data_IF_954429665964
#
_entry.id   IF_954429665964
#
_cell.length_a   1.000
_cell.length_b   1.000
_cell.length_c   1.000
_cell.angle_alpha   90.00
_cell.angle_beta   90.00
_cell.angle_gamma   90.00
#
_symmetry.space_group_name_H-M   'P 1'
#
loop_
_entity.id
_entity.type
_entity.pdbx_description
1 polymer ?
#
# COMPACT_ATOMS: atom_id res chain seq x y z
N UNK A 1 41.60 -59.62 -13.60
CA UNK A 1 41.76 -59.28 -15.04
C UNK A 1 41.56 -58.23 -15.56
N UNK A 2 42.87 -57.24 -15.93
CA UNK A 2 42.59 -55.95 -16.41
C UNK A 2 43.08 -56.67 -17.82
N UNK A 3 42.02 -55.90 -18.86
CA UNK A 3 43.03 -54.72 -19.41
C UNK A 3 42.12 -53.29 -19.73
N UNK A 4 42.96 -52.16 -19.93
CA UNK A 4 43.46 -51.33 -20.27
C UNK A 4 42.55 -50.99 -21.74
N UNK A 5 42.66 -49.56 -22.38
CA UNK A 5 43.27 -48.98 -23.26
C UNK A 5 43.44 -47.70 -23.00
N UNK A 6 44.02 -46.68 -23.09
CA UNK A 6 44.07 -44.66 -23.09
C UNK A 6 43.46 -44.75 -24.47
N UNK A 7 43.37 -43.21 -24.21
CA UNK A 7 43.61 -42.23 -24.77
C UNK A 7 43.84 -41.16 -24.33
N UNK A 8 45.08 -39.58 -24.17
CA UNK A 8 44.94 -38.63 -24.22
C UNK A 8 44.60 -37.59 -25.09
N UNK A 9 44.16 -36.72 -24.80
CA UNK A 9 44.79 -35.13 -25.41
C UNK A 9 44.02 -34.35 -25.03
N UNK A 10 44.40 -33.45 -24.02
CA UNK A 10 45.41 -31.94 -24.15
C UNK A 10 44.52 -30.97 -24.40
N UNK A 11 44.52 -30.05 -23.71
CA UNK A 11 44.46 -28.46 -23.52
C UNK A 11 44.54 -27.96 -25.19
N UNK A 12 43.40 -26.48 -25.65
CA UNK A 12 43.92 -25.66 -26.12
C UNK A 12 42.68 -25.09 -26.41
N UNK A 13 42.10 -23.84 -25.80
CA UNK A 13 41.01 -22.74 -26.13
C UNK A 13 41.54 -21.54 -25.48
N UNK A 14 42.40 -20.75 -26.57
CA UNK A 14 42.38 -19.54 -27.00
C UNK A 14 42.27 -18.18 -26.29
N UNK A 15 43.44 -17.53 -26.72
CA UNK A 15 43.63 -16.35 -26.43
C UNK A 15 42.87 -15.61 -27.62
N UNK A 16 42.10 -14.84 -26.63
CA UNK A 16 41.62 -13.67 -28.04
C UNK A 16 40.67 -12.99 -26.71
N UNK A 17 41.69 -11.61 -26.54
CA UNK A 17 40.90 -10.29 -26.11
C UNK A 17 42.05 -8.97 -25.96
N UNK A 18 42.39 -8.89 -26.72
CA UNK A 18 43.23 -7.25 -26.63
C UNK A 18 42.15 -6.34 -27.52
N UNK A 19 41.07 -5.81 -26.78
CA UNK A 19 40.72 -4.65 -27.72
C UNK A 19 40.41 -3.67 -26.59
N UNK A 20 41.39 -2.79 -26.39
CA UNK A 20 41.81 -1.39 -26.27
C UNK A 20 40.58 -0.34 -26.55
N UNK A 21 39.57 -0.11 -25.38
CA UNK A 21 38.17 1.05 -25.76
C UNK A 21 39.13 2.23 -25.50
N UNK A 22 39.24 2.87 -26.93
CA UNK A 22 39.52 3.91 -27.59
C UNK A 22 38.54 4.79 -27.10
N UNK A 23 38.99 5.97 -25.80
CA UNK A 23 37.97 6.80 -26.19
C UNK A 23 37.96 7.69 -27.45
N UNK A 24 36.62 8.52 -27.77
CA UNK A 24 36.84 9.26 -28.99
C UNK A 24 35.64 10.30 -28.02
N UNK A 25 36.60 11.22 -27.55
CA UNK A 25 36.15 12.55 -27.42
C UNK A 25 36.46 13.03 -29.48
N UNK A 26 35.15 13.33 -29.08
CA UNK A 26 34.39 14.32 -30.36
C UNK A 26 34.93 15.72 -30.05
N UNK A 27 36.06 15.94 -30.86
CA UNK A 27 36.65 17.73 -30.85
C UNK A 27 35.49 18.43 -31.73
N UNK A 28 34.91 19.16 -31.05
CA UNK A 28 34.22 20.48 -31.86
C UNK A 28 34.92 22.10 -31.81
N UNK A 29 36.09 22.07 -32.64
CA UNK A 29 36.28 23.31 -32.77
C UNK A 29 35.90 24.08 -33.57
N UNK A 30 34.97 25.45 -33.45
CA UNK A 30 35.65 26.66 -33.79
C UNK A 30 34.63 27.19 -35.12
N UNK A 31 33.81 28.00 -34.82
CA UNK A 31 32.71 29.01 -35.70
C UNK A 31 32.36 30.16 -34.80
N UNK A 32 33.10 31.11 -34.79
CA UNK A 32 32.95 32.73 -34.82
C UNK A 32 32.96 33.44 -33.63
N UNK A 33 33.68 34.19 -33.25
CA UNK A 33 33.86 35.32 -32.35
C UNK A 33 32.48 36.33 -32.48
N UNK A 34 31.96 36.62 -31.42
CA UNK A 34 31.20 37.61 -31.19
C UNK A 34 31.96 38.78 -31.51
N UNK A 35 31.88 40.07 -32.23
CA UNK A 35 32.67 41.30 -32.22
C UNK A 35 31.56 42.60 -32.03
N UNK A 36 31.61 43.10 -30.82
CA UNK A 36 30.38 44.59 -30.40
C UNK A 36 30.20 45.53 -31.42
N UNK A 37 30.00 46.06 -32.34
CA UNK A 37 30.25 46.81 -32.90
C UNK A 37 28.61 48.10 -32.12
N UNK A 38 29.30 49.21 -32.10
CA UNK A 38 28.12 49.84 -31.39
C UNK A 38 27.45 50.93 -32.30
N UNK A 39 25.99 51.81 -32.36
CA UNK A 39 25.13 52.40 -33.38
C UNK A 39 26.03 53.81 -33.42
N UNK A 40 26.13 54.22 -34.47
CA UNK A 40 26.56 55.82 -34.35
C UNK A 40 25.29 56.67 -34.70
N UNK A 41 24.88 57.68 -33.96
CA UNK A 41 23.79 58.94 -34.17
C UNK A 41 23.58 59.07 -35.62
N UNK A 42 22.39 58.75 -35.83
CA UNK A 42 21.55 59.60 -37.24
C UNK A 42 20.29 60.16 -37.00
N UNK A 43 19.55 60.98 -36.82
CA UNK A 43 18.55 61.57 -36.78
C UNK A 43 16.99 61.51 -36.57
N UNK A 44 16.43 62.02 -35.57
CA UNK A 44 14.94 61.92 -35.08
C UNK A 44 14.38 62.62 -36.23
N UNK A 45 13.21 61.68 -36.96
CA UNK A 45 11.74 62.53 -37.53
C UNK A 45 10.78 61.81 -36.43
N UNK A 46 9.63 62.95 -36.26
CA UNK A 46 8.75 62.62 -35.25
C UNK A 46 7.94 62.07 -35.48
N UNK A 47 7.69 60.83 -34.66
CA UNK A 47 6.23 59.86 -34.73
C UNK A 47 6.19 60.02 -33.09
N UNK A 48 4.41 60.07 -33.23
CA UNK A 48 3.89 59.91 -31.63
C UNK A 48 4.10 58.52 -31.12
N UNK A 49 4.31 59.26 -29.32
CA UNK A 49 4.90 58.01 -28.56
C UNK A 49 3.46 57.34 -27.86
N UNK A 50 3.58 56.23 -28.66
CA UNK A 50 1.77 55.49 -28.22
C UNK A 50 2.40 54.01 -28.73
N UNK A 51 3.02 53.40 -29.62
CA UNK A 51 3.49 52.50 -30.02
C UNK A 51 4.69 51.60 -29.71
N UNK A 52 5.28 51.45 -28.74
CA UNK A 52 6.61 51.06 -28.50
C UNK A 52 6.49 50.06 -27.13
N UNK A 53 5.44 49.83 -26.68
CA UNK A 53 5.29 48.99 -25.82
C UNK A 53 4.89 47.65 -25.92
N UNK A 54 4.38 47.72 -27.31
CA UNK A 54 3.60 46.09 -27.46
C UNK A 54 4.56 44.91 -28.32
N UNK A 55 5.70 45.49 -28.51
CA UNK A 55 6.35 44.31 -29.26
C UNK A 55 7.72 43.29 -28.07
N UNK A 56 7.59 43.89 -26.86
CA UNK A 56 8.02 43.05 -25.77
C UNK A 56 7.31 42.24 -25.12
N UNK A 57 6.07 42.58 -24.89
CA UNK A 57 5.55 41.15 -24.50
C UNK A 57 4.91 40.28 -24.98
N UNK A 58 5.06 40.59 -26.80
CA UNK A 58 4.75 39.47 -27.48
C UNK A 58 5.49 38.32 -27.48
N UNK A 59 6.83 38.42 -27.25
CA UNK A 59 7.71 36.90 -27.68
C UNK A 59 7.97 36.39 -26.24
N UNK A 60 8.10 36.51 -25.44
CA UNK A 60 7.81 36.00 -23.92
C UNK A 60 7.02 35.62 -23.45
N UNK A 61 6.08 35.52 -24.08
CA UNK A 61 4.37 34.86 -24.02
C UNK A 61 3.95 33.63 -25.22
N UNK A 62 4.99 33.97 -26.02
CA UNK A 62 4.75 32.59 -27.22
C UNK A 62 5.71 30.88 -26.79
N UNK A 63 6.34 31.75 -25.91
CA UNK A 63 7.34 30.52 -25.73
C UNK A 63 6.19 29.67 -24.39
N UNK A 64 5.91 30.15 -23.43
CA UNK A 64 4.74 29.46 -22.53
C UNK A 64 3.67 29.54 -22.62
N UNK A 65 3.37 29.33 -24.02
CA UNK A 65 1.93 28.86 -24.66
C UNK A 65 2.59 27.88 -25.11
N UNK A 66 3.68 27.63 -25.37
CA UNK A 66 3.81 26.52 -26.80
C UNK A 66 4.32 25.13 -25.26
N UNK A 67 4.23 24.97 -24.17
CA UNK A 67 4.70 24.34 -22.90
C UNK A 67 3.61 24.08 -22.77
N UNK A 68 2.58 24.44 -22.62
CA UNK A 68 1.18 24.28 -22.55
C UNK A 68 0.32 23.54 -23.15
N UNK A 69 0.71 23.42 -23.98
CA UNK A 69 0.03 23.01 -25.31
C UNK A 69 0.74 21.90 -25.34
N UNK A 70 1.39 21.65 -24.86
CA UNK A 70 2.06 19.75 -25.03
C UNK A 70 1.60 19.09 -23.79
N UNK A 71 1.85 19.53 -22.63
CA UNK A 71 0.78 19.95 -21.10
C UNK A 71 -0.80 19.26 -21.46
N UNK A 72 -1.03 20.03 -22.69
CA UNK A 72 -2.47 19.68 -22.77
C UNK A 72 -2.89 18.44 -23.46
N UNK A 73 -1.91 17.76 -24.64
CA UNK A 73 -2.36 17.23 -25.44
C UNK A 73 -1.61 15.58 -24.68
N UNK A 74 -1.39 15.29 -23.48
CA UNK A 74 -1.50 14.28 -22.98
C UNK A 74 -2.90 14.19 -22.05
N UNK A 75 -3.08 14.73 -21.43
CA UNK A 75 -4.68 14.78 -20.85
C UNK A 75 -5.97 14.39 -21.38
N UNK A 76 -5.80 14.31 -23.20
CA UNK A 76 -6.82 14.19 -23.58
C UNK A 76 -7.64 13.15 -23.72
N UNK A 77 -7.16 11.83 -23.05
CA UNK A 77 -7.66 10.79 -22.78
C UNK A 77 -8.31 9.95 -21.92
N UNK A 78 -8.10 10.73 -20.51
CA UNK A 78 -8.78 10.74 -19.43
C UNK A 78 -9.61 11.32 -18.71
N UNK A 79 -11.03 11.51 -18.60
CA UNK A 79 -11.68 12.47 -17.89
C UNK A 79 -12.08 12.58 -16.39
N UNK A 80 -10.36 13.64 -16.21
CA UNK A 80 -10.55 13.22 -14.43
C UNK A 80 -11.68 13.92 -13.79
N UNK A 81 -12.08 12.80 -12.34
CA UNK A 81 -12.99 13.16 -11.95
C UNK A 81 -11.99 13.52 -10.44
N UNK A 82 -13.16 15.18 -10.03
CA UNK A 82 -12.55 16.06 -9.19
C UNK A 82 -13.50 15.46 -8.08
N UNK A 83 -13.04 15.36 -6.72
CA UNK A 83 -14.10 15.31 -5.59
C UNK A 83 -14.98 16.70 -5.40
N UNK A 84 -16.22 16.98 -5.29
CA UNK A 84 -16.70 18.16 -5.19
C UNK A 84 -17.39 18.72 -3.86
N UNK A 85 -17.81 18.00 -2.95
CA UNK A 85 -18.13 17.66 -2.01
C UNK A 85 -17.34 17.05 -0.58
N UNK A 86 -18.13 17.30 0.49
CA UNK A 86 -17.16 16.91 1.83
C UNK A 86 -17.72 14.92 1.64
N UNK A 87 -17.07 14.75 2.51
CA UNK A 87 -17.09 13.03 2.81
C UNK A 87 -19.00 12.58 3.06
N UNK A 88 -19.50 11.74 2.82
CA UNK A 88 -20.17 10.90 2.78
C UNK A 88 -20.44 9.50 3.55
N UNK A 89 -21.06 9.24 4.85
CA UNK A 89 -20.65 8.26 5.30
C UNK A 89 -21.71 6.81 4.41
N UNK A 90 -20.83 6.47 4.38
CA UNK A 90 -21.79 4.73 3.14
C UNK A 90 -21.91 3.74 4.01
N UNK A 91 -21.08 3.24 5.20
CA UNK A 91 -21.28 2.53 5.67
C UNK A 91 -20.78 2.85 7.28
N UNK A 92 -21.52 2.28 8.42
CA UNK A 92 -21.20 2.51 9.59
C UNK A 92 -21.41 1.42 10.50
N UNK A 93 -20.52 0.09 10.60
CA UNK A 93 -20.35 -1.12 10.82
C UNK A 93 -19.95 -1.71 12.28
N UNK A 94 -20.97 -1.56 13.25
CA UNK A 94 -20.50 -1.81 14.97
C UNK A 94 -21.56 -2.72 15.23
N UNK A 95 -21.24 -2.88 16.57
CA UNK A 95 -22.25 -3.91 17.39
C UNK A 95 -22.57 -4.91 16.47
N UNK A 96 -23.82 -5.43 17.00
CA UNK A 96 -24.84 -6.05 16.45
C UNK A 96 -25.02 -6.29 14.43
N UNK A 97 -24.64 -4.78 13.93
CA UNK A 97 -24.45 -5.30 12.87
C UNK A 97 -23.66 -5.08 11.61
N UNK A 98 -22.69 -5.34 12.58
CA UNK A 98 -20.88 -5.40 12.05
C UNK A 98 -21.18 -6.35 10.78
N UNK A 99 -21.94 -7.65 11.35
CA UNK A 99 -21.78 -9.09 10.72
C UNK A 99 -22.90 -9.18 9.70
N UNK A 100 -23.33 -8.27 9.19
CA UNK A 100 -24.54 -7.75 7.84
C UNK A 100 -23.92 -7.17 6.85
N UNK A 101 -22.44 -6.75 7.00
CA UNK A 101 -21.53 -5.94 5.96
C UNK A 101 -20.79 -7.02 5.07
N UNK A 102 -20.53 -8.37 6.14
CA UNK A 102 -19.95 -9.41 5.41
C UNK A 102 -20.17 -10.85 4.90
N UNK A 103 -19.59 -11.39 4.22
CA UNK A 103 -19.75 -13.21 4.22
C UNK A 103 -18.75 -13.60 4.88
N UNK A 104 -18.64 -14.48 5.88
CA UNK A 104 -17.54 -15.38 6.08
C UNK A 104 -17.10 -16.73 4.99
N UNK A 105 -15.80 -16.32 4.84
CA UNK A 105 -15.41 -17.30 3.97
C UNK A 105 -14.71 -18.85 4.63
N UNK A 106 -15.43 -19.86 3.97
CA UNK A 106 -14.85 -21.21 4.32
C UNK A 106 -14.27 -22.22 4.06
N UNK A 107 -12.91 -22.14 4.65
CA UNK A 107 -12.23 -23.27 3.91
C UNK A 107 -10.88 -22.91 4.50
N UNK A 108 -9.87 -23.32 3.67
CA UNK A 108 -8.65 -23.30 4.12
C UNK A 108 -7.82 -21.96 3.53
N UNK A 109 -7.03 -21.29 4.10
CA UNK A 109 -5.93 -19.80 3.12
C UNK A 109 -5.78 -20.42 1.98
N UNK A 110 -5.69 -19.30 1.14
CA UNK A 110 -5.22 -19.09 -0.20
C UNK A 110 -3.91 -19.50 -0.36
N UNK A 111 -3.39 -20.38 -1.29
CA UNK A 111 -2.32 -21.40 -1.99
C UNK A 111 -1.41 -19.95 -1.52
N UNK A 112 -1.72 -18.68 -1.79
CA UNK A 112 -0.49 -17.85 -1.91
C UNK A 112 0.10 -17.14 -0.21
N UNK A 113 -0.90 -17.13 0.34
CA UNK A 113 -0.60 -17.09 2.12
C UNK A 113 -0.42 -18.11 2.79
N UNK A 114 -0.60 -19.47 2.50
CA UNK A 114 -0.36 -20.83 3.09
C UNK A 114 -0.73 -20.57 4.20
N UNK A 115 -1.15 -19.93 4.97
CA UNK A 115 -1.60 -20.25 6.47
C UNK A 115 -1.73 -21.29 7.07
N UNK A 116 -1.29 -22.04 8.56
CA UNK A 116 -1.98 -22.68 8.86
C UNK A 116 -3.11 -22.93 10.02
N UNK A 117 -4.06 -22.68 9.28
CA UNK A 117 -5.41 -22.33 9.67
C UNK A 117 -6.44 -22.94 8.75
N UNK A 118 -7.33 -22.98 9.04
CA UNK A 118 -8.87 -23.30 8.51
C UNK A 118 -9.97 -22.53 8.44
N UNK A 119 -10.49 -21.52 7.93
CA UNK A 119 -11.76 -20.00 8.02
C UNK A 119 -13.01 -21.00 8.22
N UNK A 120 -13.93 -20.95 9.02
CA UNK A 120 -14.86 -21.27 9.42
C UNK A 120 -16.18 -20.74 9.04
N UNK A 121 -17.23 -21.47 8.62
CA UNK A 121 -18.63 -21.01 8.39
C UNK A 121 -18.93 -19.83 9.49
N UNK A 122 -19.97 -18.60 9.35
CA UNK A 122 -20.47 -17.97 10.12
C UNK A 122 -21.34 -18.73 11.27
N UNK A 123 -21.49 -19.94 10.67
CA UNK A 123 -22.99 -21.32 11.98
C UNK A 123 -21.60 -21.58 12.90
N UNK A 124 -20.32 -22.09 12.50
CA UNK A 124 -19.70 -22.60 13.50
C UNK A 124 -18.78 -21.49 14.00
N UNK A 125 -18.02 -20.41 13.36
CA UNK A 125 -18.40 -19.04 14.39
C UNK A 125 -18.71 -18.76 15.39
N UNK A 126 -19.99 -18.45 15.46
CA UNK A 126 -20.68 -18.03 16.11
C UNK A 126 -21.12 -18.98 17.32
N UNK A 127 -21.24 -20.83 16.72
CA UNK A 127 -21.53 -21.85 17.82
C UNK A 127 -20.34 -21.79 18.69
N UNK A 128 -19.11 -21.98 18.02
CA UNK A 128 -18.03 -22.19 18.72
C UNK A 128 -17.57 -20.74 19.16
N UNK A 129 -18.24 -19.50 19.38
CA UNK A 129 -17.64 -17.96 19.98
C UNK A 129 -16.48 -17.59 18.98
N UNK A 130 -16.41 -17.72 18.21
CA UNK A 130 -14.99 -17.56 17.40
C UNK A 130 -15.50 -15.94 16.86
N UNK A 131 -16.83 -15.62 16.49
CA UNK A 131 -17.34 -14.27 16.07
C UNK A 131 -18.46 -13.93 17.12
N UNK A 132 -18.40 -12.94 17.41
CA UNK A 132 -19.89 -12.38 18.40
C UNK A 132 -19.69 -11.11 18.51
N UNK A 133 -21.02 -10.38 18.95
CA UNK A 133 -20.67 -9.27 19.53
C UNK A 133 -20.98 -9.58 21.51
N UNK A 134 -20.09 -8.71 22.41
CA UNK A 134 -19.98 -8.57 23.41
C UNK A 134 -20.35 -7.08 24.35
N UNK A 135 -20.99 -7.26 25.30
CA UNK A 135 -20.85 -5.68 26.10
C UNK A 135 -20.04 -6.16 27.20
N UNK A 136 -19.39 -5.05 27.07
CA UNK A 136 -18.30 -4.59 28.13
C UNK A 136 -18.48 -3.26 28.34
N UNK A 137 -18.55 -2.74 30.02
CA UNK A 137 -18.89 -1.25 30.75
C UNK A 137 -19.76 -0.52 29.67
N UNK A 138 -21.06 -1.22 29.40
CA UNK A 138 -22.36 -0.79 28.60
C UNK A 138 -21.60 -0.34 27.53
N UNK A 139 -20.62 -0.82 26.21
CA UNK A 139 -20.18 -0.20 24.92
C UNK A 139 -20.20 -1.68 24.27
N UNK A 140 -20.88 -1.73 23.31
CA UNK A 140 -20.30 -3.13 22.10
C UNK A 140 -19.89 -3.26 21.76
N UNK A 141 -18.63 -4.68 21.58
CA UNK A 141 -17.54 -4.61 20.72
C UNK A 141 -17.83 -5.85 20.06
N UNK A 142 -17.25 -6.05 18.57
CA UNK A 142 -17.22 -7.15 17.87
C UNK A 142 -15.81 -7.70 18.30
N UNK A 143 -16.21 -9.20 18.34
CA UNK A 143 -14.90 -9.64 18.59
C UNK A 143 -14.96 -10.58 16.89
N UNK A 144 -13.84 -11.21 16.96
CA UNK A 144 -12.99 -12.81 15.88
C UNK A 144 -12.07 -13.01 16.56
N UNK A 145 -11.66 -14.48 16.60
CA UNK A 145 -10.81 -14.92 17.06
C UNK A 145 -10.71 -16.48 16.33
N UNK A 146 -9.85 -17.27 16.84
CA UNK A 146 -9.17 -18.59 16.44
C UNK A 146 -9.32 -19.53 17.76
N UNK A 147 -9.61 -20.95 17.82
CA UNK A 147 -9.73 -21.96 18.58
C UNK A 147 -8.75 -22.90 17.97
N UNK A 148 -7.75 -23.99 18.70
CA UNK A 148 -7.26 -24.77 18.58
C UNK A 148 -7.96 -25.93 17.89
N UNK A 149 -7.06 -26.73 16.91
CA UNK A 149 -8.10 -28.16 16.84
C UNK A 149 -7.47 -29.43 17.12
N UNK A 150 -7.70 -30.44 17.16
CA UNK A 150 -6.61 -31.68 18.00
C UNK A 150 -5.64 -31.93 17.32
N UNK A 151 -5.10 -32.15 15.78
CA UNK A 151 -4.16 -32.08 15.10
C UNK A 151 -3.61 -31.08 14.53
N UNK A 152 -4.33 -29.81 14.71
CA UNK A 152 -4.33 -28.53 13.79
C UNK A 152 -4.59 -29.23 12.05
N UNK A 153 -4.77 -27.62 11.16
CA UNK A 153 -4.67 -26.29 11.52
C UNK A 153 -5.88 -26.12 12.31
N UNK A 154 -5.50 -24.93 12.83
CA UNK A 154 -6.35 -23.65 13.98
C UNK A 154 -7.70 -23.53 13.12
N UNK A 155 -8.75 -23.39 13.76
CA UNK A 155 -9.84 -23.05 13.47
C UNK A 155 -9.68 -21.40 13.31
N UNK A 156 -9.91 -20.32 12.56
CA UNK A 156 -10.40 -18.88 12.27
C UNK A 156 -11.28 -18.43 11.95
N UNK A 157 -10.86 -17.37 11.45
CA UNK A 157 -12.52 -16.09 10.72
C UNK A 157 -11.95 -15.10 9.85
N UNK A 158 -12.47 -15.41 8.67
CA UNK A 158 -11.83 -14.16 7.45
C UNK A 158 -13.72 -14.10 6.49
N UNK A 159 -13.36 -12.57 6.73
CA UNK A 159 -14.27 -11.91 6.37
C UNK A 159 -14.40 -11.05 5.34
N UNK A 160 -15.47 -11.13 4.12
CA UNK A 160 -15.29 -10.33 2.82
C UNK A 160 -16.48 -9.78 3.11
N UNK A 161 -16.00 -8.85 2.64
CA UNK A 161 -17.18 -7.11 2.74
C UNK A 161 -18.04 -7.46 1.71
N UNK A 162 -19.18 -7.33 1.57
CA UNK A 162 -20.40 -7.64 -0.17
C UNK A 162 -19.81 -6.47 -0.80
N UNK A 163 -19.87 -4.93 0.27
CA UNK A 163 -20.17 -4.30 -0.86
C UNK A 163 -18.55 -3.92 -2.04
N UNK A 164 -18.47 -3.62 -3.01
CA UNK A 164 -17.48 -3.22 -3.72
C UNK A 164 -17.23 -1.78 -3.81
N UNK A 165 -16.29 -1.46 -3.83
CA UNK A 165 -15.67 0.01 -3.54
C UNK A 165 -14.52 0.32 -4.89
N UNK A 166 -15.13 1.35 -5.03
CA UNK A 166 -13.82 2.03 -6.24
C UNK A 166 -12.64 3.14 -5.36
N UNK A 167 -13.25 4.02 -4.33
CA UNK A 167 -12.34 4.63 -3.78
C UNK A 167 -13.40 4.67 -2.45
N UNK A 168 -12.74 5.33 -1.45
CA UNK A 168 -13.27 5.44 0.02
C UNK A 168 -12.20 6.29 1.12
N UNK A 169 -13.14 6.65 2.17
CA UNK A 169 -12.06 6.65 3.33
C UNK A 169 -12.42 5.80 4.38
N UNK A 170 -12.23 4.73 4.73
CA UNK A 170 -11.75 3.28 5.35
C UNK A 170 -11.31 3.90 7.06
N UNK A 171 -11.96 3.95 8.23
CA UNK A 171 -11.89 3.93 9.46
C UNK A 171 -11.92 2.91 9.92
N UNK A 172 -10.57 2.09 10.73
CA UNK A 172 -11.20 0.81 11.42
C UNK A 172 -10.53 1.91 13.40
N UNK A 173 -11.47 1.69 13.81
CA UNK A 173 -12.06 1.96 15.55
C UNK A 173 -11.15 0.42 16.32
N UNK A 174 -10.52 -0.05 16.11
CA UNK A 174 -9.61 -1.30 17.28
C UNK A 174 -9.44 -1.26 18.74
N UNK A 175 -9.89 -1.61 19.33
CA UNK A 175 -9.40 -1.50 20.94
C UNK A 175 -8.81 -3.11 21.00
N UNK A 176 -8.50 -4.35 20.15
CA UNK A 176 -7.42 -4.74 20.66
C UNK A 176 -7.02 -5.57 19.12
N UNK A 177 -6.61 -6.11 18.81
CA UNK A 177 -5.99 -6.99 17.31
C UNK A 177 -4.99 -8.23 17.64
N UNK A 178 -5.28 -9.16 16.79
CA UNK A 178 -4.26 -10.33 17.06
C UNK A 178 -2.54 -10.01 17.20
N UNK A 179 -1.75 -10.52 18.47
CA UNK A 179 -1.07 -10.46 18.39
C UNK A 179 0.11 -11.67 18.86
N UNK A 180 1.63 -11.39 18.71
CA UNK A 180 2.27 -12.38 18.67
C UNK A 180 2.72 -13.60 17.93
N UNK A 181 4.08 -14.33 18.30
CA UNK A 181 4.89 -15.60 17.39
C UNK A 181 3.65 -16.11 16.76
N UNK A 182 3.94 -16.15 15.17
CA UNK A 182 3.08 -17.11 14.48
C UNK A 182 1.94 -16.53 14.06
N UNK A 183 1.23 -15.76 14.78
CA UNK A 183 0.15 -14.87 14.08
C UNK A 183 0.41 -14.21 13.05
N UNK A 184 -0.64 -13.94 12.00
CA UNK A 184 -0.68 -12.73 10.96
C UNK A 184 -2.54 -12.64 11.08
N UNK A 185 -2.53 -11.46 11.47
CA UNK A 185 -3.44 -10.34 11.61
C UNK A 185 -3.30 -10.00 9.91
N UNK A 186 -4.98 -9.28 9.34
CA UNK A 186 -4.78 -8.18 8.30
C UNK A 186 -6.03 -7.60 8.27
N UNK A 187 -6.20 -6.69 8.29
CA UNK A 187 -7.25 -5.79 7.89
C UNK A 187 -7.16 -4.79 6.30
N UNK A 188 -7.66 -5.07 5.34
CA UNK A 188 -7.25 -4.87 3.59
C UNK A 188 -8.62 -4.71 3.11
N UNK A 189 -8.03 -4.34 1.78
CA UNK A 189 -8.81 -3.88 0.62
C UNK A 189 -8.20 -5.06 -0.77
N UNK A 190 -9.08 -5.35 -1.25
CA UNK A 190 -8.88 -6.21 -2.33
C UNK A 190 -9.84 -6.97 -3.34
N UNK A 191 -9.55 -7.24 -5.06
CA UNK A 191 -10.78 -7.84 -5.56
C UNK A 191 -9.97 -9.42 -5.74
N UNK A 192 -10.22 -10.31 -4.93
CA UNK A 192 -9.51 -11.31 -4.97
C UNK A 192 -10.05 -12.39 -6.34
N UNK A 193 -10.50 -11.96 -7.08
CA UNK A 193 -10.75 -13.03 -8.63
C UNK A 193 -9.88 -12.11 -9.57
N UNK A 194 -9.76 -11.11 -8.97
CA UNK A 194 -8.74 -10.23 -10.28
C UNK A 194 -7.55 -9.97 -9.80
N UNK A 195 -7.17 -10.45 -8.67
CA UNK A 195 -5.61 -10.61 -8.06
C UNK A 195 -4.46 -11.13 -8.55
N UNK A 196 -3.37 -10.18 -9.41
CA UNK A 196 -3.03 -8.46 -8.57
C UNK A 196 -3.10 -7.54 -9.68
N UNK A 197 -4.26 -7.86 -10.61
CA UNK A 197 -4.37 -6.94 -11.60
C UNK A 197 -5.40 -5.82 -11.13
N UNK A 198 -6.85 -5.98 -10.15
CA UNK A 198 -7.49 -5.13 -9.35
C UNK A 198 -6.51 -4.77 -8.11
N UNK A 199 -5.26 -4.98 -7.49
CA UNK A 199 -4.76 -4.91 -6.82
C UNK A 199 -5.21 -5.18 -5.41
N UNK A 200 -4.32 -4.50 -4.38
CA UNK A 200 -4.38 -5.16 -2.95
C UNK A 200 -3.54 -4.00 -2.02
N UNK A 201 -4.88 -3.67 -0.89
CA UNK A 201 -3.83 -2.25 -0.09
C UNK A 201 -4.13 -2.93 1.67
N UNK A 202 -3.11 -3.13 1.93
CA UNK A 202 -2.84 -3.76 3.26
C UNK A 202 -2.93 -2.15 4.47
N UNK A 203 -3.68 -2.28 4.34
CA UNK A 203 -4.22 -0.90 6.20
C UNK A 203 -3.71 -1.17 7.27
N UNK A 204 -3.61 -2.78 7.73
CA UNK A 204 -2.79 -2.87 8.86
C UNK A 204 -3.07 -4.22 9.00
N UNK A 205 -1.52 -4.63 8.48
CA UNK A 205 -1.33 -6.14 9.22
C UNK A 205 0.18 -6.22 9.43
N UNK A 206 0.21 -7.07 10.14
CA UNK A 206 1.22 -7.65 10.91
C UNK A 206 1.54 -8.93 10.90
N UNK A 207 2.96 -9.67 11.25
CA UNK A 207 3.25 -10.78 11.51
C UNK A 207 4.16 -11.21 13.22
N UNK A 208 4.04 -12.02 13.72
CA UNK A 208 4.91 -12.67 14.76
C UNK A 208 5.50 -11.21 15.71
N UNK A 209 3.93 -10.48 16.08
CA UNK A 209 4.17 -9.52 16.80
C UNK A 209 5.19 -8.31 16.75
N UNK A 210 5.33 -8.22 15.22
CA UNK A 210 5.45 -6.44 15.31
C UNK A 210 4.57 -5.43 15.79
N UNK A 211 5.40 -4.15 15.71
CA UNK A 211 5.06 -3.09 16.42
C UNK A 211 4.91 -2.03 15.75
N UNK A 212 5.72 -1.91 14.61
CA UNK A 212 5.83 -1.25 13.46
C UNK A 212 4.71 -1.33 12.51
N UNK A 213 3.75 -0.18 12.53
CA UNK A 213 2.62 -0.51 11.24
C UNK A 213 3.12 -0.27 9.97
N UNK A 214 2.70 -0.97 9.21
CA UNK A 214 3.05 -0.39 7.54
C UNK A 214 1.82 -0.76 6.54
N UNK A 215 1.84 -0.09 6.02
CA UNK A 215 0.74 -0.30 4.67
C UNK A 215 1.54 -0.55 3.24
N UNK A 216 0.91 -1.29 2.73
CA UNK A 216 1.29 -2.00 1.74
C UNK A 216 0.66 -1.50 0.08
N UNK A 217 1.02 -1.59 -0.71
CA UNK A 217 -0.12 -1.96 -2.12
C UNK A 217 1.09 -2.92 -2.92
N UNK A 218 0.30 -4.15 -3.45
CA UNK A 218 0.33 -5.33 -4.36
C UNK A 218 -0.71 -4.69 -5.74
N UNK A 219 0.58 -4.76 -6.76
CA UNK A 219 0.01 -4.36 -7.72
C UNK A 219 0.42 -5.94 -9.10
N UNK A 220 -0.25 -5.66 -10.44
CA UNK A 220 0.16 -5.76 -11.46
C UNK A 220 1.85 -5.17 -12.12
N UNK A 221 2.26 -4.96 -12.90
CA UNK A 221 3.40 -4.35 -13.84
C UNK A 221 3.06 -2.54 -13.50
N UNK A 222 4.13 -2.15 -13.92
CA UNK A 222 4.22 -0.70 -13.96
C UNK A 222 3.49 -0.03 -12.58
N UNK A 223 4.42 0.03 -11.47
CA UNK A 223 3.67 0.86 -10.17
C UNK A 223 4.97 1.09 -9.59
N UNK A 224 5.75 2.04 -9.67
CA UNK A 224 6.78 2.20 -8.94
C UNK A 224 6.82 3.74 -8.34
N UNK A 225 6.90 3.68 -6.83
CA UNK A 225 7.19 4.89 -5.96
C UNK A 225 8.54 5.72 -6.29
N UNK A 226 9.83 4.89 -6.50
CA UNK A 226 10.69 5.29 -6.32
C UNK A 226 11.09 6.53 -7.16
N UNK A 227 11.79 7.51 -6.49
CA UNK A 227 12.13 9.07 -6.78
C UNK A 227 10.75 9.72 -7.25
N UNK A 228 9.67 9.47 -6.99
CA UNK A 228 8.24 10.09 -7.19
C UNK A 228 7.56 9.98 -6.19
N UNK A 229 7.79 10.29 -5.39
CA UNK A 229 7.35 10.62 -3.55
C UNK A 229 8.27 10.97 -2.83
N UNK A 230 7.91 12.26 -2.66
CA UNK A 230 8.49 13.44 -1.56
C UNK A 230 9.02 12.77 0.12
N UNK A 231 9.84 12.93 0.88
CA UNK A 231 9.92 12.59 2.21
C UNK A 231 8.79 13.40 3.12
N UNK A 232 8.19 14.31 2.46
CA UNK A 232 7.91 15.16 2.85
C UNK A 232 6.53 15.00 2.84
N UNK A 233 5.93 14.38 2.28
CA UNK A 233 5.12 14.14 1.91
C UNK A 233 4.10 12.68 2.70
N UNK A 234 4.63 12.17 3.62
CA UNK A 234 4.60 11.18 5.13
C UNK A 234 5.38 11.48 5.95
N UNK A 235 5.03 10.86 6.92
CA UNK A 235 6.20 11.06 8.54
C UNK A 235 6.73 9.82 8.44
N UNK A 236 6.34 8.58 7.83
CA UNK A 236 7.17 7.66 7.65
C UNK A 236 8.18 6.98 6.87
N UNK A 237 8.27 5.84 6.28
CA UNK A 237 9.21 6.05 5.22
C UNK A 237 9.42 4.21 4.16
N UNK A 238 10.12 4.06 3.57
CA UNK A 238 9.72 3.09 2.59
C UNK A 238 10.44 1.70 3.84
N UNK A 239 9.91 0.85 3.84
CA UNK A 239 10.55 -1.10 4.49
C UNK A 239 11.67 -0.96 3.23
N UNK A 240 13.03 -1.54 4.58
CA UNK A 240 14.33 -1.68 3.85
C UNK A 240 14.52 -3.00 3.81
N UNK A 241 14.14 -3.64 2.58
CA UNK A 241 14.54 -5.21 2.52
C UNK A 241 16.03 -5.33 1.91
N UNK A 242 16.55 -6.78 2.69
CA UNK A 242 17.24 -7.06 2.48
C UNK A 242 16.92 -8.83 1.94
N UNK A 243 18.22 -9.79 2.54
CA UNK A 243 18.25 -10.95 2.17
C UNK A 243 17.63 -11.40 1.00
N UNK A 244 17.35 -10.34 -0.56
CA UNK A 244 16.55 -10.44 -1.75
C UNK A 244 17.54 -11.93 -2.34
N UNK A 245 17.29 -13.01 -2.87
CA UNK A 245 18.05 -13.65 -3.65
C UNK A 245 18.51 -13.18 -4.59
N UNK A 246 19.88 -13.37 -5.12
CA UNK A 246 20.77 -12.92 -6.22
C UNK A 246 20.44 -13.87 -7.15
N UNK A 247 19.76 -13.31 -8.58
CA UNK A 247 18.90 -13.51 -9.54
C UNK A 247 20.34 -14.34 -10.56
N UNK A 248 21.23 -14.57 -10.36
CA UNK A 248 22.15 -16.22 -10.54
C UNK A 248 22.06 -17.24 -10.26
N UNK A 249 22.51 -16.55 -8.67
CA UNK A 249 22.69 -18.00 -7.94
C UNK A 249 21.80 -18.31 -7.34
N UNK A 250 20.70 -17.69 -6.83
CA UNK A 250 19.85 -18.07 -5.82
C UNK A 250 20.26 -18.22 -4.14
N UNK A 251 21.04 -17.41 -3.67
CA UNK A 251 21.40 -17.18 -2.33
C UNK A 251 21.16 -16.04 -2.07
N UNK A 252 20.73 -16.16 -0.95
CA UNK A 252 20.14 -14.71 -0.28
C UNK A 252 21.33 -13.42 -0.27
N UNK A 253 20.98 -12.48 -0.52
CA UNK A 253 22.29 -11.33 -0.18
C UNK A 253 21.86 -10.36 0.76
N UNK A 254 21.77 -10.70 1.60
CA UNK A 254 22.09 -9.64 3.26
C UNK A 254 23.23 -8.28 3.31
N UNK A 255 24.09 -8.41 2.20
CA UNK A 255 24.95 -7.08 1.80
C UNK A 255 24.32 -6.13 1.60
N UNK A 256 22.95 -5.94 0.76
CA UNK A 256 22.64 -4.93 0.44
C UNK A 256 20.80 -4.75 0.78
N UNK A 257 20.78 -3.62 0.70
CA UNK A 257 18.98 -3.35 1.38
C UNK A 257 18.62 -2.57 0.58
N UNK A 258 17.42 -2.42 0.20
CA UNK A 258 16.75 -1.40 -0.79
C UNK A 258 15.31 -1.49 -0.23
N UNK A 259 14.63 0.23 -0.77
CA UNK A 259 13.24 -0.20 0.00
C UNK A 259 12.54 -0.76 -1.18
N UNK A 260 11.13 -0.84 -0.30
CA UNK A 260 9.85 -1.51 -0.94
C UNK A 260 9.34 -0.42 -1.54
N UNK A 261 9.89 0.15 -2.46
CA UNK A 261 8.96 1.34 -3.29
C UNK A 261 8.11 1.16 -4.81
N UNK A 262 8.30 -0.66 -5.11
CA UNK A 262 7.75 -0.92 -6.13
C UNK A 262 6.75 -1.97 -5.86
N UNK A 263 5.57 -1.47 -6.30
CA UNK A 263 4.04 -2.56 -5.86
C UNK A 263 3.70 -3.79 -6.67
N UNK A 264 4.26 -3.32 -7.74
CA UNK A 264 4.51 -4.67 -8.77
C UNK A 264 5.02 -6.10 -7.85
N UNK A 265 4.03 -6.89 -7.40
CA UNK A 265 4.49 -8.14 -6.86
C UNK A 265 5.29 -9.21 -7.41
N UNK A 266 6.22 -8.86 -8.98
CA UNK A 266 7.41 -9.45 -9.10
C UNK A 266 8.70 -8.64 -9.26
N UNK A 267 8.77 -7.10 -8.93
CA UNK A 267 9.62 -6.44 -8.85
C UNK A 267 11.30 -7.21 -8.38
N UNK A 268 11.95 -6.98 -9.40
CA UNK A 268 13.37 -7.69 -9.25
C UNK A 268 14.09 -7.04 -7.75
N UNK A 269 14.08 -6.33 -7.49
CA UNK A 269 14.70 -5.34 -6.37
C UNK A 269 14.01 -5.88 -4.86
N UNK A 270 13.08 -6.54 -4.96
CA UNK A 270 12.02 -6.85 -3.50
C UNK A 270 11.97 -8.58 -3.63
N UNK A 271 11.23 -8.76 -2.33
CA UNK A 271 10.89 -10.18 -2.46
C UNK A 271 9.69 -10.01 -3.74
N UNK A 272 9.40 -11.71 -4.03
CA UNK A 272 8.11 -11.49 -4.51
C UNK A 272 7.14 -11.85 -3.70
N UNK A 273 6.36 -10.37 -4.28
CA UNK A 273 5.01 -10.26 -3.55
C UNK A 273 4.74 -9.67 -2.02
N UNK A 274 6.49 -8.42 -2.22
CA UNK A 274 6.81 -7.49 -1.23
C UNK A 274 5.89 -6.15 -1.24
N UNK A 275 5.21 -6.19 -2.46
CA UNK A 275 4.66 -4.80 -2.71
C UNK A 275 5.46 -3.52 -2.57
N UNK A 276 4.76 -2.20 -2.93
CA UNK A 276 5.81 -1.26 -2.57
C UNK A 276 4.87 -1.19 -0.96
N UNK A 277 5.84 -0.59 0.14
CA UNK A 277 5.10 -1.13 1.44
C UNK A 277 5.98 0.08 2.48
N UNK A 278 5.41 0.78 2.76
CA UNK A 278 5.68 2.31 3.84
C UNK A 278 5.15 2.07 5.25
N UNK A 279 6.12 1.65 6.36
CA UNK A 279 6.29 1.77 7.48
C UNK A 279 5.92 2.88 8.24
N UNK A 280 5.72 3.00 9.06
CA UNK A 280 5.08 3.93 10.66
C UNK A 280 6.58 4.34 11.31
N UNK A 281 7.51 5.90 11.23
CA UNK A 281 8.58 6.08 11.99
C UNK A 281 8.36 5.83 13.48
N UNK A 282 7.38 4.97 14.25
CA UNK A 282 7.24 4.68 15.69
C UNK A 282 7.36 2.92 15.66
N UNK A 283 7.40 2.60 16.45
CA UNK A 283 7.33 1.47 17.09
C UNK A 283 6.24 0.64 18.21
N UNK A 284 5.32 1.77 18.08
CA UNK A 284 4.10 1.49 18.96
C UNK A 284 3.23 1.15 18.33
N UNK A 285 2.58 1.45 17.28
CA UNK A 285 1.71 1.46 16.19
C UNK A 285 0.82 0.57 15.16
N UNK A 286 1.47 -0.81 15.91
CA UNK A 286 0.64 -1.86 15.68
C UNK A 286 0.97 -3.03 16.75
N UNK A 287 0.14 -4.20 16.83
CA UNK A 287 0.42 -5.56 18.18
C UNK A 287 -0.05 -5.16 19.00
N UNK A 288 1.06 -5.49 20.14
CA UNK A 288 0.82 -5.45 21.80
C UNK A 288 0.87 -4.28 22.10
N UNK A 289 1.94 -3.14 21.79
CA UNK A 289 2.09 -2.02 22.32
C UNK A 289 0.68 -0.88 22.10
N UNK A 290 -0.25 -1.42 21.16
CA UNK A 290 -1.33 -0.72 20.38
C UNK A 290 -2.28 -0.87 21.82
N UNK A 291 -2.54 -2.79 21.77
CA UNK A 291 -3.48 -3.43 22.83
C UNK A 291 -3.46 -3.11 23.77
N UNK A 292 -2.24 -2.70 24.91
CA UNK A 292 -1.75 -2.16 26.01
C UNK A 292 -2.20 -0.94 26.48
N UNK A 293 -2.43 0.36 24.81
CA UNK A 293 -2.60 1.50 24.89
C UNK A 293 -4.32 1.65 25.08
N UNK A 294 -5.13 0.62 24.76
CA UNK A 294 -6.58 0.35 24.87
C UNK A 294 -7.14 0.81 23.10
N UNK A 295 -6.10 -0.03 22.35
CA UNK A 295 -6.15 0.61 20.92
C UNK A 295 -5.82 1.62 20.06
N UNK A 296 -6.57 1.81 19.03
CA UNK A 296 -6.33 2.98 18.31
C UNK A 296 -6.93 3.05 16.70
N UNK A 297 -7.00 3.48 15.47
CA UNK A 297 -7.57 4.10 15.03
C UNK A 297 -6.62 4.11 13.62
N UNK A 298 -6.86 2.99 13.18
CA UNK A 298 -6.41 2.85 11.81
C UNK A 298 -7.10 3.84 10.38
N UNK A 299 -6.92 4.37 9.40
CA UNK A 299 -7.38 4.81 8.79
C UNK A 299 -6.63 5.33 7.13
N UNK A 300 -7.32 4.67 5.74
CA UNK A 300 -7.30 4.59 4.75
C UNK A 300 -8.13 6.10 3.94
N UNK A 301 -6.99 6.41 2.96
CA UNK A 301 -7.72 7.46 2.07
C UNK A 301 -7.69 6.85 1.05
N UNK A 302 -8.17 6.34 0.10
CA UNK A 302 -8.32 5.61 -1.02
C UNK A 302 -8.44 6.25 -2.44
N UNK A 303 -8.18 7.07 -3.32
CA UNK A 303 -8.62 8.04 -4.10
C UNK A 303 -7.46 7.72 -5.48
N UNK A 304 -7.47 6.56 -5.95
CA UNK A 304 -6.75 6.16 -7.23
C UNK A 304 -6.73 7.44 -8.62
N UNK A 305 -8.24 7.42 -8.39
CA UNK A 305 -8.57 8.47 -9.91
C UNK A 305 -8.17 9.80 -9.03
N UNK A 306 -7.91 9.98 -8.02
CA UNK A 306 -7.06 11.52 -7.90
C UNK A 306 -6.00 11.60 -7.49
N UNK A 307 -5.53 10.11 -7.83
CA UNK A 307 -3.85 10.17 -7.95
C UNK A 307 -2.93 9.81 -6.19
N UNK A 308 -4.11 10.08 -5.54
CA UNK A 308 -2.92 9.41 -3.99
C UNK A 308 -3.76 7.99 -2.95
N UNK A 309 -3.24 7.51 -2.36
CA UNK A 309 -3.17 6.82 -1.62
C UNK A 309 -2.67 7.16 -0.07
N UNK A 310 -2.78 7.48 1.06
CA UNK A 310 -2.87 7.94 2.00
C UNK A 310 -2.97 7.26 3.34
N UNK A 311 -2.47 7.00 4.13
CA UNK A 311 -2.72 5.88 6.04
C UNK A 311 -2.03 6.60 6.20
N UNK A 312 -3.47 6.76 7.75
CA UNK A 312 -2.34 7.01 9.46
C UNK A 312 -2.88 5.97 10.29
N UNK A 313 -2.16 5.96 11.53
CA UNK A 313 -2.84 5.81 12.70
C UNK A 313 -2.58 6.43 13.67
N UNK A 314 -3.55 6.40 14.85
CA UNK A 314 -3.92 7.40 15.70
C UNK A 314 -3.81 6.20 17.24
N UNK A 315 -2.89 6.73 18.28
CA UNK A 315 -3.61 6.68 19.34
C UNK A 315 -4.65 7.18 20.14
N UNK A 316 -5.26 6.89 20.83
CA UNK A 316 -6.97 7.56 21.58
C UNK A 316 -6.40 8.90 21.74
N UNK A 317 -5.64 9.16 22.49
CA UNK A 317 -5.13 10.38 23.22
C UNK A 317 -4.99 10.96 22.43
N UNK A 318 -4.20 11.05 21.31
CA UNK A 318 -3.49 11.67 19.90
C UNK A 318 -4.26 11.70 18.56
N UNK A 319 -5.37 10.86 18.52
CA UNK A 319 -6.69 11.73 17.52
C UNK A 319 -7.17 12.95 17.20
N UNK A 320 -6.67 13.00 16.06
CA UNK A 320 -7.51 14.44 15.82
C UNK A 320 -9.37 15.00 15.93
N UNK A 321 -9.30 15.98 16.46
CA UNK A 321 -10.58 16.38 17.16
C UNK A 321 -11.56 16.39 16.12
N UNK A 322 -11.15 16.32 14.87
CA UNK A 322 -12.34 15.95 13.73
C UNK A 322 -12.63 14.31 13.36
N UNK A 323 -11.75 13.53 13.50
CA UNK A 323 -12.00 12.35 13.55
C UNK A 323 -12.73 11.23 14.58
N UNK A 324 -12.16 11.88 15.88
CA UNK A 324 -13.00 11.70 17.04
C UNK A 324 -14.36 12.13 16.98
N UNK A 325 -14.55 13.22 16.75
CA UNK A 325 -16.28 13.83 16.43
C UNK A 325 -17.00 13.38 15.52
N UNK A 326 -16.03 12.74 14.03
CA UNK A 326 -16.41 11.95 13.21
C UNK A 326 -17.10 10.41 13.39
N UNK A 327 -16.45 9.83 13.93
CA UNK A 327 -16.84 8.34 14.83
C UNK A 327 -17.50 8.25 15.63
N UNK A 328 -17.40 9.36 16.60
CA UNK A 328 -19.01 9.90 17.96
C UNK A 328 -19.99 9.78 17.13
N UNK A 329 -20.04 10.54 16.17
CA UNK A 329 -21.50 11.01 15.75
C UNK A 329 -21.63 9.98 14.51
N UNK A 330 -21.00 9.07 13.93
CA UNK A 330 -21.35 7.95 12.77
C UNK A 330 -22.53 7.34 13.02
N UNK A 331 -23.10 6.95 14.10
CA UNK A 331 -24.36 6.35 14.44
C UNK A 331 -25.38 7.16 14.68
N UNK A 332 -25.63 8.64 14.63
CA UNK A 332 -26.82 9.37 14.43
C UNK A 332 -27.49 9.07 13.32
N UNK A 333 -28.93 9.00 13.41
CA UNK A 333 -29.93 8.92 12.12
C UNK A 333 -29.89 10.07 11.73
N UNK A 334 -29.98 11.07 11.87
CA UNK A 334 -30.12 12.41 11.17
C UNK A 334 -28.70 12.63 10.66
N UNK A 335 -28.54 12.79 9.72
CA UNK A 335 -26.93 12.87 8.20
C UNK A 335 -26.73 14.11 8.54
N UNK A 336 -27.31 15.47 8.79
CA UNK A 336 -27.06 16.67 9.30
C UNK A 336 -26.10 16.63 10.59
N UNK A 337 -26.66 15.69 11.23
CA UNK A 337 -25.86 16.15 12.47
C UNK A 337 -24.90 15.49 12.77
N UNK A 338 -24.10 14.90 11.86
CA UNK A 338 -22.92 13.79 11.71
C UNK A 338 -21.70 15.01 11.00
N UNK A 339 -20.41 14.82 11.89
CA UNK A 339 -19.34 15.50 11.62
C UNK A 339 -19.35 14.43 10.78
N UNK A 340 -18.72 15.13 9.36
CA UNK A 340 -17.50 14.21 8.29
C UNK A 340 -16.15 14.69 8.36
N UNK A 341 -15.65 13.21 8.15
CA UNK A 341 -14.22 13.61 8.12
C UNK A 341 -13.28 14.89 7.26
N UNK A 342 -12.51 15.12 7.60
CA UNK A 342 -11.66 16.11 7.13
C UNK A 342 -10.24 15.88 7.45
N UNK A 343 -9.28 14.95 6.09
CA UNK A 343 -8.06 14.52 6.18
C UNK A 343 -7.34 15.47 6.27
N UNK A 344 -7.54 16.64 5.21
CA UNK A 344 -5.91 17.59 5.85
C UNK A 344 -6.07 18.45 7.32
N UNK A 345 -7.21 18.01 8.17
CA UNK A 345 -7.12 18.80 9.66
C UNK A 345 -6.34 17.37 10.21
N UNK A 346 -5.96 16.38 9.75
CA UNK A 346 -5.28 14.88 10.19
C UNK A 346 -4.00 15.11 10.68
N UNK A 347 -2.78 16.09 9.75
CA UNK A 347 -2.00 16.33 9.76
C UNK A 347 -1.27 15.40 8.63
N UNK A 348 0.46 14.94 8.67
CA UNK A 348 0.50 14.23 7.44
C UNK A 348 0.50 12.97 7.82
N UNK A 349 -0.11 12.20 6.82
CA UNK A 349 -0.26 10.26 6.93
C UNK A 349 1.07 9.91 6.97
N UNK A 350 1.59 8.35 7.78
CA UNK A 350 2.50 7.92 7.72
C UNK A 350 3.08 7.19 6.70
N UNK A 351 1.92 6.87 5.71
CA UNK A 351 2.12 6.47 4.47
C UNK A 351 1.77 7.32 3.42
N UNK A 352 2.41 7.33 2.08
CA UNK A 352 1.69 8.40 0.81
C UNK A 352 2.09 7.55 -0.06
N UNK A 353 1.46 7.23 -1.28
CA UNK A 353 1.60 6.86 -2.14
C UNK A 353 1.00 7.18 -3.38
N UNK A 354 1.93 7.91 -4.53
CA UNK A 354 1.63 8.77 -5.89
C UNK A 354 1.08 7.98 -6.40
N UNK A 355 -0.26 8.29 -7.54
CA UNK A 355 -0.51 7.33 -8.20
C UNK A 355 -0.81 8.12 -9.55
N UNK A 356 -0.67 7.34 -10.72
CA UNK A 356 -0.97 7.76 -12.08
C UNK A 356 0.57 8.20 -12.65
N UNK A 357 0.82 9.21 -13.27
CA UNK A 357 1.90 9.57 -14.65
C UNK A 357 3.05 9.33 -14.26
N UNK A 358 3.79 10.23 -12.75
CA UNK A 358 4.62 10.49 -12.31
C UNK A 358 5.25 8.79 -12.19
N UNK A 359 4.68 7.88 -11.30
CA UNK A 359 4.90 6.67 -10.90
C UNK A 359 4.70 5.63 -11.37
N UNK A 360 4.34 5.99 -12.88
CA UNK A 360 3.75 5.15 -13.66
C UNK A 360 2.68 4.46 -13.29
N UNK A 361 2.20 4.42 -11.94
CA UNK A 361 1.13 3.65 -11.29
C UNK A 361 -0.14 3.84 -11.87
N UNK A 362 -0.79 3.21 -12.58
CA UNK A 362 -2.05 3.65 -13.02
C UNK A 362 -3.44 3.48 -11.82
N UNK A 363 -4.50 4.47 -12.23
CA UNK A 363 -5.07 4.00 -11.03
C UNK A 363 -6.21 3.05 -11.60
N UNK A 364 -5.93 2.21 -12.44
CA UNK A 364 -6.72 0.46 -13.05
C UNK A 364 -6.25 -0.24 -12.29
N UNK A 365 -5.07 -0.22 -11.88
CA UNK A 365 -4.20 -1.20 -10.56
C UNK A 365 -5.09 -1.19 -9.37
N UNK A 366 -6.05 -0.12 -9.59
CA UNK A 366 -6.76 -0.56 -7.98
C UNK A 366 -8.32 0.01 -8.27
N UNK A 367 -9.31 -1.41 -8.42
CA UNK A 367 -10.71 -1.12 -8.64
C UNK A 367 -11.43 -1.87 -8.02
N UNK A 368 -12.88 -2.37 -8.01
CA UNK A 368 -13.81 -2.95 -7.64
C UNK A 368 -13.02 -3.81 -6.27
N UNK A 369 -12.71 -3.34 -5.36
CA UNK A 369 -12.31 -3.91 -4.02
C UNK A 369 -13.46 -4.08 -2.79
N UNK A 370 -13.07 -4.73 -2.23
CA UNK A 370 -13.88 -5.05 -0.99
C UNK A 370 -12.79 -4.92 -0.04
N UNK A 371 -13.94 -4.91 1.47
CA UNK A 371 -12.62 -5.20 2.60
C UNK A 371 -12.42 -6.72 3.01
N UNK A 372 -11.75 -6.83 3.81
CA UNK A 372 -10.79 -8.19 4.51
C UNK A 372 -10.39 -8.37 5.40
N UNK A 373 -11.60 -8.70 6.45
CA UNK A 373 -10.59 -8.96 8.02
C UNK A 373 -10.34 -10.65 7.61
N UNK A 374 -8.95 -10.92 8.77
CA UNK A 374 -8.53 -12.09 8.83
C UNK A 374 -7.92 -12.04 10.11
N UNK A 375 -7.34 -13.57 10.15
CA UNK A 375 -6.51 -14.03 11.24
C UNK A 375 -6.26 -15.06 10.84
N UNK A 376 -4.84 -14.97 10.16
CA UNK A 376 -3.72 -16.40 9.77
C UNK A 376 -3.10 -16.43 10.60
N UNK A 377 -2.22 -17.81 10.77
CA UNK A 377 -0.95 -18.27 11.21
C UNK A 377 -0.11 -18.76 10.41
N UNK A 378 1.16 -18.46 10.79
CA UNK A 378 2.49 -19.21 10.27
C UNK A 378 2.51 -18.66 8.27
N UNK A 379 2.60 -19.71 7.43
CA UNK A 379 2.33 -19.76 5.96
C UNK A 379 3.69 -18.30 5.35
N UNK A 380 3.21 -17.98 4.39
CA UNK A 380 5.18 -17.83 4.04
C UNK A 380 4.80 -16.54 3.98
N UNK A 381 4.47 -15.67 5.12
CA UNK A 381 5.15 -14.11 5.87
C UNK A 381 5.55 -14.53 7.04
N UNK A 382 4.36 -15.13 7.87
CA UNK A 382 4.90 -15.09 9.68
C UNK A 382 5.47 -16.40 9.52
N UNK A 383 5.21 -17.70 8.85
CA UNK A 383 6.00 -18.62 9.08
C UNK A 383 7.63 -18.44 8.93
N UNK A 384 7.63 -18.01 7.20
CA UNK A 384 9.10 -18.02 6.93
C UNK A 384 9.80 -16.59 7.93
N UNK A 385 9.63 -15.92 8.28
CA UNK A 385 9.60 -14.79 9.42
C UNK A 385 9.82 -15.30 11.07
N UNK A 386 9.79 -16.65 10.95
CA UNK A 386 9.59 -17.17 12.56
C UNK A 386 10.61 -17.28 13.45
N UNK A 387 11.47 -18.26 12.45
CA UNK A 387 13.09 -17.99 13.45
C UNK A 387 13.69 -17.36 13.60
N UNK A 388 13.59 -16.09 13.03
CA UNK A 388 14.13 -14.48 12.76
C UNK A 388 13.15 -13.80 14.12
N UNK A 389 11.88 -13.66 14.01
CA UNK A 389 11.56 -12.60 14.69
C UNK A 389 10.98 -13.56 15.87
N UNK A 390 10.89 -14.45 16.43
CA UNK A 390 10.23 -14.99 17.42
C UNK A 390 11.82 -16.36 17.57
N UNK A 391 13.11 -15.87 17.87
CA UNK A 391 13.76 -16.97 18.34
C UNK A 391 13.79 -18.10 19.41
N UNK A 392 12.73 -17.64 19.98
CA UNK A 392 12.96 -17.83 21.84
C UNK A 392 11.52 -19.44 21.24
N UNK A 393 10.56 -18.98 20.36
CA UNK A 393 9.90 -19.80 20.52
C UNK A 393 10.16 -21.11 19.77
N UNK A 394 11.09 -20.44 18.52
CA UNK A 394 11.71 -21.13 17.49
C UNK A 394 12.59 -22.11 17.88
N UNK A 395 13.51 -21.95 18.94
CA UNK A 395 14.47 -22.69 19.72
C UNK A 395 13.47 -23.93 20.42
N UNK A 396 12.27 -23.68 20.71
CA UNK A 396 11.54 -24.50 21.71
C UNK A 396 10.94 -25.86 20.65
N UNK A 397 10.14 -25.44 19.61
CA UNK A 397 10.02 -26.19 18.63
C UNK A 397 10.18 -26.09 17.66
N UNK A 398 11.81 -25.99 17.44
CA UNK A 398 12.26 -26.43 15.96
C UNK A 398 12.16 -27.51 15.40
N UNK A 399 11.23 -27.75 14.41
CA UNK A 399 11.42 -28.90 13.39
C UNK A 399 12.18 -28.88 12.38
N UNK A 400 13.36 -29.40 12.11
CA UNK A 400 13.75 -29.85 10.99
C UNK A 400 14.71 -28.56 10.24
N UNK A 401 14.81 -27.58 11.13
CA UNK A 401 15.19 -26.02 10.54
C UNK A 401 14.66 -25.26 9.74
N UNK A 402 12.93 -25.79 9.56
CA UNK A 402 12.29 -25.39 8.97
C UNK A 402 11.50 -23.98 9.28
N UNK A 403 11.26 -22.90 9.04
CA UNK A 403 11.11 -22.00 9.45
C UNK A 403 9.80 -21.90 9.77
N UNK A 404 8.71 -22.46 8.54
CA UNK A 404 7.44 -22.94 7.99
C UNK A 404 6.77 -23.82 9.21
N UNK A 405 7.12 -24.97 9.00
CA UNK A 405 7.40 -26.08 9.61
C UNK A 405 7.52 -25.80 11.64
N UNK A 406 8.43 -24.92 11.63
CA UNK A 406 8.71 -24.58 13.36
C UNK A 406 7.57 -23.64 13.66
N UNK A 407 7.13 -23.03 13.08
CA UNK A 407 5.98 -21.86 13.69
C UNK A 407 4.64 -23.25 13.39
N UNK A 408 4.61 -23.89 12.81
CA UNK A 408 3.39 -24.55 12.38
C UNK A 408 3.08 -25.60 14.45
N UNK A 409 4.24 -25.82 14.25
CA UNK A 409 4.41 -27.02 15.29
C UNK A 409 4.22 -25.95 16.92
N UNK A 410 4.61 -24.79 16.91
CA UNK A 410 4.37 -23.74 17.50
C UNK A 410 2.76 -23.75 17.77
N UNK A 411 1.79 -23.11 16.66
CA UNK A 411 0.36 -22.74 16.61
C UNK A 411 0.06 -23.98 17.03
N UNK A 412 0.28 -25.76 16.46
CA UNK A 412 -0.57 -26.41 17.29
C UNK A 412 0.08 -26.74 18.44
N UNK A 413 0.61 -26.39 19.56
CA UNK A 413 0.94 -26.91 20.42
C UNK A 413 0.19 -26.04 21.76
N UNK A 414 -0.70 -24.90 21.16
CA UNK A 414 -2.10 -24.33 21.83
C UNK A 414 -1.25 -23.04 22.53
N UNK A 415 -0.41 -22.73 22.63
CA UNK A 415 0.33 -21.42 23.53
C UNK A 415 -0.71 -20.85 24.23
N UNK A 416 -0.92 -20.76 25.17
CA UNK A 416 -1.75 -19.83 26.56
C UNK A 416 -1.65 -18.17 25.98
N UNK A 417 -0.13 -17.97 25.26
CA UNK A 417 -0.22 -16.66 24.48
C UNK A 417 -1.11 -16.52 23.33
N UNK A 418 -1.66 -17.27 22.52
CA UNK A 418 -2.70 -17.51 21.24
C UNK A 418 -4.13 -17.15 21.91
N UNK A 419 -4.30 -17.69 23.18
CA UNK A 419 -5.42 -17.32 23.98
C UNK A 419 -6.09 -16.10 24.60
N UNK A 420 -4.57 -15.86 24.85
CA UNK A 420 -4.91 -14.32 25.54
C UNK A 420 -4.79 -13.09 24.52
N UNK A 421 -4.07 -13.61 23.52
CA UNK A 421 -3.58 -12.51 22.23
C UNK A 421 -4.11 -12.74 21.23
N UNK A 422 -4.39 -13.23 20.59
CA UNK A 422 -4.88 -13.66 18.92
C UNK A 422 -6.72 -13.70 18.37
N UNK A 423 -6.87 -12.64 19.04
CA UNK A 423 -8.10 -11.76 18.81
C UNK A 423 -8.28 -10.44 18.56
N UNK A 424 -9.15 -10.23 17.68
CA UNK A 424 -9.74 -8.90 17.02
C UNK A 424 -10.80 -8.49 18.21
N UNK A 425 -10.91 -7.35 18.97
CA UNK A 425 -12.00 -6.54 19.39
C UNK A 425 -11.96 -5.09 18.70
N UNK A 426 -13.11 -5.29 18.11
CA UNK A 426 -13.28 -3.74 17.08
C UNK A 426 -14.49 -3.09 17.96
N UNK A 427 -14.54 -1.92 17.65
CA UNK A 427 -15.65 -1.06 17.96
C UNK A 427 -16.73 -0.62 16.63
N UNK A 428 -15.65 -0.33 16.14
CA UNK A 428 -16.27 -0.32 14.42
C UNK A 428 -15.31 0.06 13.24
N UNK A 429 -16.29 0.18 12.11
CA UNK A 429 -16.17 0.56 10.92
C UNK A 429 -16.54 1.64 10.20
N UNK A 430 -15.92 2.34 9.82
CA UNK A 430 -16.63 3.45 9.67
C UNK A 430 -16.19 4.17 7.60
N UNK A 431 -17.07 3.50 6.82
CA UNK A 431 -16.59 3.93 5.07
C UNK A 431 -17.45 4.93 4.58
N UNK A 432 -16.55 6.32 4.31
CA UNK A 432 -16.78 7.56 3.72
C UNK A 432 -16.53 7.48 2.69
N UNK A 433 -17.07 8.33 1.56
CA UNK A 433 -17.18 8.31 0.04
C UNK A 433 -17.30 10.23 -0.22
N UNK A 434 -16.53 10.71 -1.07
CA UNK A 434 -16.83 11.78 -1.79
C UNK A 434 -17.81 11.77 -3.29
N UNK A 435 -18.46 12.91 -3.21
CA UNK A 435 -19.09 12.97 -4.54
C UNK A 435 -18.13 13.48 -5.37
N UNK A 436 -18.32 13.05 -6.89
CA UNK A 436 -17.35 13.25 -8.22
C UNK A 436 -18.25 14.06 -8.76
N UNK A 437 -18.05 14.97 -9.32
CA UNK A 437 -17.98 15.78 -10.71
C UNK A 437 -17.50 15.43 -11.57
N UNK A 438 -18.04 14.87 -12.84
CA UNK A 438 -17.80 14.26 -14.23
C UNK A 438 -17.56 16.04 -14.66
N UNK A 439 -16.07 16.24 -15.01
CA UNK A 439 -16.25 18.13 -15.64
C UNK A 439 -16.48 17.51 -17.31
N UNK A 440 -17.76 18.78 -17.18
CA UNK A 440 -18.37 18.43 -19.12
C UNK A 440 -17.31 18.66 -19.64
N UNK A 441 -17.43 17.77 -21.03
CA UNK A 441 -16.71 17.66 -21.90
C UNK A 441 -17.25 19.15 -22.79
N UNK A 442 -16.11 19.71 -22.74
CA UNK A 442 -16.69 21.03 -23.61
C UNK A 442 -17.52 20.35 -24.71
N UNK A 443 -18.61 20.77 -25.15
CA UNK A 443 -19.55 20.78 -26.29
C UNK A 443 -18.42 21.24 -27.25
N UNK A 444 -18.01 20.06 -28.65
CA UNK A 444 -17.38 20.76 -29.45
C UNK A 444 -18.43 22.13 -30.25
N UNK A 445 -17.54 22.92 -30.13
CA UNK A 445 -18.18 24.37 -31.20
C UNK A 445 -17.85 23.83 -32.23
N UNK A 446 -19.09 23.26 -33.08
CA UNK A 446 -19.77 23.26 -34.26
C UNK A 446 -19.53 24.77 -34.97
N UNK A 447 -18.30 25.68 -35.31
CA UNK A 447 -18.29 26.92 -35.86
C UNK A 447 -19.46 26.43 -37.21
N UNK A 448 -20.81 26.90 -37.15
CA UNK A 448 -21.19 27.12 -38.13
C UNK A 448 -20.96 28.14 -38.89
N UNK A 449 -20.06 27.89 -40.20
CA UNK A 449 -19.32 28.52 -41.00
C UNK A 449 -20.64 29.02 -42.05
N UNK A 450 -21.52 30.46 -42.26
CA UNK A 450 -22.14 30.55 -43.03
C UNK A 450 -21.60 31.88 -43.52
#
# INVERSE_FOLDING_TARGET
MSPREDTSLLSKKDELSHLEYKSHTSDFEDIGDITLLSPTNRSVSRIHPLLQNIAIVVTSAILAVSLQSIYKSAQIKSGHLIPTGPYRLVEAQYGSNFFDFYDFYDGPDSLGSAGYNVYVSKESAMQSQLAGVKVEDGEEFVYMSSAPTEDGPRDSVRLEGKRRFERGLFVLDVVHMPNGPGVWPAFWLTDEAAWPRNGEVDILEGVNGMTTAKTALHTSNECDMYAHVSPYDMTGDWEWIDGIPDTFTGQPRFDIAKPADNCWIMAQHQWANEGCTAVHERNDTIGGPVNEAGGGVYALEWDPQNRYMKSWFFHRDEMPKNLQQSIKTASLKEAEKRTMPDTHSWGLPYAYFAIGDTTGCSADHFKNMRIVFNLAFCGNVAGNRFMTECPDEAAKFNVTNDPVKTCNAYIESDPETLKDEAYWKIRGVYVYERELEQKPKKADQKDDIQ
#
